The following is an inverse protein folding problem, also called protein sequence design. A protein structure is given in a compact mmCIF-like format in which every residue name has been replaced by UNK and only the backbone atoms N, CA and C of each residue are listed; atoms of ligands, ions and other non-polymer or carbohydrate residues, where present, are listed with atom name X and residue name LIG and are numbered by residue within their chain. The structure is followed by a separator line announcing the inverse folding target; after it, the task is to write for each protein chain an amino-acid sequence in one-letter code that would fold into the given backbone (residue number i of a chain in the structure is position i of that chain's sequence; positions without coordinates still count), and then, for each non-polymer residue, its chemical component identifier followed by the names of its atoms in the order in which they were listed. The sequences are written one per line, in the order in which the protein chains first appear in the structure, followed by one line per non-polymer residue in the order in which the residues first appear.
data_IF_466726604637
#
_entry.id   IF_466726604637
#
_cell.length_a   1.000
_cell.length_b   1.000
_cell.length_c   1.000
_cell.angle_alpha   90.00
_cell.angle_beta   90.00
_cell.angle_gamma   90.00
#
_symmetry.space_group_name_H-M   'P 1'
#
loop_
_entity.id
_entity.type
_entity.pdbx_description
1 polymer ?
#
# COMPACT_ATOMS: atom_id res chain seq x y z
N UNK A 1 28.90 55.50 59.31
CA UNK A 1 28.01 54.85 58.32
C UNK A 1 27.91 55.51 56.71
N UNK A 2 28.39 55.15 56.33
CA UNK A 2 28.98 55.33 54.87
C UNK A 2 28.38 54.15 53.71
N UNK A 3 27.64 54.95 53.31
CA UNK A 3 27.12 53.56 51.84
C UNK A 3 28.22 53.97 50.72
N UNK A 4 28.93 52.84 50.90
CA UNK A 4 29.93 52.63 49.32
C UNK A 4 29.28 51.56 48.16
N UNK A 5 29.15 52.38 47.20
CA UNK A 5 28.41 52.07 45.92
C UNK A 5 29.43 50.48 45.31
N UNK A 6 28.67 50.05 45.05
CA UNK A 6 29.05 48.82 44.01
C UNK A 6 28.20 48.36 42.75
N UNK A 7 28.61 49.23 41.88
CA UNK A 7 28.35 48.64 40.21
C UNK A 7 28.58 47.23 40.29
N UNK A 8 26.91 46.97 39.77
CA UNK A 8 26.84 45.52 39.16
C UNK A 8 26.55 46.03 38.06
N UNK A 9 28.16 46.04 36.95
CA UNK A 9 27.47 45.96 35.06
C UNK A 9 27.32 45.09 34.69
N UNK A 10 26.19 44.94 34.65
CA UNK A 10 24.72 44.51 33.78
C UNK A 10 25.73 44.54 32.19
N UNK A 11 26.76 43.64 32.02
CA UNK A 11 26.75 43.51 30.46
C UNK A 11 26.52 42.81 29.47
N UNK A 12 24.74 43.75 29.62
CA UNK A 12 24.07 43.21 28.51
C UNK A 12 24.59 44.33 27.01
N UNK A 13 25.34 43.13 26.15
CA UNK A 13 25.73 43.08 24.78
C UNK A 13 24.71 43.95 24.03
N UNK A 14 24.51 44.69 22.98
CA UNK A 14 23.52 45.51 22.23
C UNK A 14 23.21 44.54 21.45
N UNK A 15 21.71 44.66 21.26
CA UNK A 15 20.97 43.75 20.30
C UNK A 15 20.60 44.33 19.03
N UNK A 16 22.18 44.63 18.52
CA UNK A 16 22.32 45.18 17.11
C UNK A 16 23.09 44.41 16.11
N UNK A 17 22.30 43.33 15.43
CA UNK A 17 22.78 42.53 14.31
C UNK A 17 24.19 43.14 13.63
N UNK A 18 25.12 42.91 14.00
CA UNK A 18 26.91 43.57 13.86
C UNK A 18 26.39 43.59 11.67
N UNK A 19 26.38 44.94 11.02
CA UNK A 19 25.84 44.89 10.09
C UNK A 19 27.54 43.99 9.33
N UNK A 20 28.26 43.82 9.74
CA UNK A 20 29.71 43.24 9.73
C UNK A 20 29.72 42.01 9.22
N UNK A 21 28.93 40.98 10.30
CA UNK A 21 28.04 39.77 10.79
C UNK A 21 27.55 39.44 9.20
N UNK A 22 26.38 40.24 9.01
CA UNK A 22 25.61 40.35 7.79
C UNK A 22 26.28 40.37 6.89
N UNK A 23 26.86 41.60 6.26
CA UNK A 23 27.89 41.47 5.43
C UNK A 23 28.68 40.21 4.92
N UNK A 24 29.30 40.11 5.61
CA UNK A 24 30.55 38.72 5.74
C UNK A 24 29.85 37.47 5.05
N UNK A 25 28.50 37.25 6.11
CA UNK A 25 27.42 35.82 5.65
C UNK A 25 26.64 36.34 4.03
N UNK A 26 26.68 37.28 3.78
CA UNK A 26 26.33 37.07 2.37
C UNK A 26 27.31 37.01 1.56
N UNK A 27 28.74 37.47 1.60
CA UNK A 27 30.00 37.36 0.87
C UNK A 27 30.43 36.13 0.89
N UNK A 28 30.37 35.30 1.94
CA UNK A 28 30.29 34.20 2.00
C UNK A 28 29.68 33.41 1.01
N UNK A 29 28.00 32.99 0.85
CA UNK A 29 27.14 33.18 0.28
C UNK A 29 27.10 32.66 -0.92
N UNK A 30 27.79 34.27 -1.36
CA UNK A 30 28.39 34.94 -2.67
C UNK A 30 29.17 34.13 -3.03
N UNK A 31 30.44 33.98 -2.53
CA UNK A 31 31.57 33.15 -2.84
C UNK A 31 31.18 31.74 -2.82
N UNK A 32 30.56 31.01 -2.33
CA UNK A 32 30.30 29.43 -2.26
C UNK A 32 29.04 29.16 -3.84
N UNK A 33 28.42 30.41 -4.14
CA UNK A 33 27.52 30.55 -5.10
C UNK A 33 28.22 30.46 -6.49
N UNK A 34 29.66 31.03 -6.65
CA UNK A 34 30.27 31.29 -7.76
C UNK A 34 30.71 29.72 -8.79
N UNK A 35 30.18 29.97 -9.87
CA UNK A 35 31.00 28.63 -11.04
C UNK A 35 31.90 28.32 -10.87
N UNK A 36 31.93 27.04 -10.72
CA UNK A 36 33.22 25.95 -10.80
C UNK A 36 34.77 26.51 -11.72
N UNK A 37 34.31 27.97 -12.84
CA UNK A 37 35.39 28.01 -13.48
C UNK A 37 36.22 29.66 -12.69
N UNK A 38 35.56 29.93 -11.91
CA UNK A 38 35.90 31.34 -10.68
C UNK A 38 36.23 30.54 -9.05
N UNK A 39 36.08 29.30 -8.60
CA UNK A 39 36.33 28.77 -7.67
C UNK A 39 36.26 27.26 -7.46
N UNK A 40 37.49 26.83 -7.19
CA UNK A 40 37.59 25.25 -7.15
C UNK A 40 37.05 24.46 -6.37
N UNK A 41 36.82 23.24 -6.15
CA UNK A 41 36.07 22.54 -4.87
C UNK A 41 36.03 22.60 -3.38
N UNK A 42 38.32 22.62 -3.24
CA UNK A 42 38.66 22.85 -1.90
C UNK A 42 38.52 24.92 -1.73
N UNK A 43 38.48 25.31 -2.65
CA UNK A 43 38.41 26.49 -1.97
C UNK A 43 36.81 27.22 -1.72
N UNK A 44 36.07 26.16 -2.57
CA UNK A 44 34.22 26.36 -1.84
C UNK A 44 34.00 25.44 -0.70
N UNK A 45 34.94 24.33 -0.57
CA UNK A 45 34.81 23.42 0.76
C UNK A 45 35.28 24.78 1.80
N UNK A 46 35.99 25.41 1.74
CA UNK A 46 36.99 25.87 2.90
C UNK A 46 36.00 27.16 3.70
N UNK A 47 35.31 27.82 2.22
CA UNK A 47 34.52 28.40 2.12
C UNK A 47 33.29 28.65 2.63
N UNK A 48 32.55 27.06 2.43
CA UNK A 48 31.69 26.71 3.22
C UNK A 48 31.72 26.15 4.42
N UNK A 49 32.87 26.14 4.85
CA UNK A 49 33.25 25.46 6.62
C UNK A 49 33.00 26.41 7.32
N UNK A 50 33.75 27.84 6.71
CA UNK A 50 33.44 29.18 7.62
C UNK A 50 32.30 29.50 7.51
N UNK A 51 31.32 29.75 6.47
CA UNK A 51 29.66 29.49 6.62
C UNK A 51 28.76 29.15 7.43
N UNK A 52 29.09 27.69 7.34
CA UNK A 52 28.81 26.83 8.57
C UNK A 52 28.62 27.54 10.04
N UNK A 53 30.08 28.16 10.66
CA UNK A 53 30.24 28.49 11.90
C UNK A 53 29.42 30.16 12.08
N UNK A 54 29.39 30.37 11.05
CA UNK A 54 28.72 31.95 10.58
C UNK A 54 27.10 31.48 10.77
N UNK A 55 26.85 30.86 10.15
CA UNK A 55 25.18 29.98 10.09
C UNK A 55 24.37 29.63 11.19
N UNK A 56 25.57 28.72 12.42
CA UNK A 56 24.77 28.34 13.39
C UNK A 56 24.73 29.40 14.43
N UNK A 57 25.57 30.69 14.24
CA UNK A 57 25.51 31.90 15.19
C UNK A 57 24.19 33.00 14.74
N UNK A 58 23.70 32.69 13.17
CA UNK A 58 22.81 33.81 12.42
C UNK A 58 21.20 33.47 12.84
N UNK A 59 20.61 34.15 12.70
CA UNK A 59 19.20 34.13 13.12
C UNK A 59 18.62 33.67 11.54
N UNK A 60 17.22 32.76 12.18
CA UNK A 60 16.68 32.38 11.31
C UNK A 60 16.52 32.87 10.07
N UNK A 61 15.70 34.70 9.81
CA UNK A 61 16.02 34.87 9.21
C UNK A 61 17.33 35.24 8.15
N UNK A 62 18.08 35.04 8.65
CA UNK A 62 19.34 35.10 7.64
C UNK A 62 20.37 33.54 6.85
N UNK A 63 19.50 32.55 7.93
CA UNK A 63 19.77 31.67 7.42
C UNK A 63 18.70 31.15 6.33
N UNK A 64 17.67 31.34 6.14
CA UNK A 64 16.49 31.61 5.28
C UNK A 64 17.07 32.43 4.18
N UNK A 65 17.72 33.24 4.11
CA UNK A 65 18.23 34.40 2.65
C UNK A 65 19.39 33.59 2.22
N UNK A 66 19.93 32.39 3.01
CA UNK A 66 21.02 31.63 2.39
C UNK A 66 20.78 30.67 1.85
N UNK A 67 19.80 29.73 2.47
CA UNK A 67 19.13 29.10 1.95
C UNK A 67 17.83 29.20 0.25
N UNK A 68 17.73 30.70 0.37
CA UNK A 68 17.23 30.99 -0.72
C UNK A 68 17.89 31.39 -2.02
N UNK A 69 19.04 31.15 -1.43
CA UNK A 69 20.75 31.90 -2.33
C UNK A 69 20.93 30.67 -3.35
N UNK A 70 21.24 29.92 -1.99
CA UNK A 70 21.73 28.43 -2.56
C UNK A 70 20.62 26.85 -3.14
N UNK A 71 19.59 27.27 -3.01
CA UNK A 71 18.53 26.42 -3.87
C UNK A 71 18.74 26.45 -4.93
N UNK A 72 19.28 27.37 -6.07
CA UNK A 72 19.27 27.35 -7.46
C UNK A 72 20.36 27.03 -8.18
N UNK A 73 21.02 26.78 -6.78
CA UNK A 73 23.05 26.03 -7.65
C UNK A 73 22.68 24.54 -7.53
N UNK A 74 23.97 24.39 -9.06
CA UNK A 74 23.78 23.32 -9.47
C UNK A 74 25.01 21.85 -9.06
N UNK A 75 25.65 22.97 -7.48
CA UNK A 75 26.77 21.97 -6.30
C UNK A 75 26.57 23.47 -5.07
N UNK A 76 26.61 22.49 -4.34
CA UNK A 76 26.69 22.76 -2.95
C UNK A 76 27.72 22.41 -1.71
N UNK A 77 28.27 23.05 -1.22
CA UNK A 77 29.10 22.59 -0.21
C UNK A 77 28.44 21.67 0.87
N UNK A 78 28.72 20.46 1.14
CA UNK A 78 28.15 19.41 1.47
C UNK A 78 27.85 20.15 3.35
N UNK A 79 29.16 20.57 3.83
CA UNK A 79 28.93 20.81 4.96
C UNK A 79 27.29 22.07 5.39
N UNK A 80 27.56 23.07 4.53
CA UNK A 80 26.36 24.05 4.69
C UNK A 80 24.94 23.65 4.26
N UNK A 81 25.00 22.38 2.87
CA UNK A 81 24.09 21.44 2.56
C UNK A 81 23.59 20.92 4.14
N UNK A 82 23.89 19.86 4.84
CA UNK A 82 23.23 19.33 5.93
C UNK A 82 23.22 19.92 6.71
N UNK A 83 23.86 21.05 7.51
CA UNK A 83 23.26 22.35 8.81
C UNK A 83 21.98 22.91 8.17
N UNK A 84 21.43 23.33 6.81
CA UNK A 84 20.15 23.54 6.38
C UNK A 84 19.41 22.85 6.04
N UNK A 85 19.27 21.13 5.94
CA UNK A 85 18.41 20.39 5.83
C UNK A 85 18.00 20.11 7.20
N UNK A 86 18.80 20.18 8.49
CA UNK A 86 18.13 19.86 9.57
C UNK A 86 17.91 21.09 10.14
N UNK A 87 17.85 22.64 10.07
CA UNK A 87 17.04 23.56 10.20
C UNK A 87 15.20 23.49 10.26
N UNK A 88 14.72 24.62 10.72
CA UNK A 88 13.55 24.73 10.64
C UNK A 88 12.74 24.65 9.25
N UNK A 89 11.80 23.38 9.47
CA UNK A 89 11.20 23.36 7.93
C UNK A 89 11.42 24.48 6.84
N UNK A 90 10.78 25.64 7.61
CA UNK A 90 10.84 26.89 6.51
C UNK A 90 12.33 27.49 6.05
N UNK A 91 13.08 26.74 6.82
CA UNK A 91 14.58 26.88 5.65
C UNK A 91 15.01 25.61 5.03
N UNK A 92 14.55 24.41 5.53
CA UNK A 92 14.89 23.58 5.21
C UNK A 92 14.53 23.08 3.96
N UNK A 93 13.41 23.68 3.66
CA UNK A 93 12.10 23.47 2.81
C UNK A 93 12.47 24.25 1.62
N UNK A 94 13.38 24.83 1.54
CA UNK A 94 13.84 25.85 0.48
C UNK A 94 14.70 24.85 -0.55
N UNK A 95 15.13 24.16 -0.04
CA UNK A 95 16.39 23.65 -0.66
C UNK A 95 15.66 22.15 -0.88
N UNK A 96 15.20 21.82 0.38
CA UNK A 96 14.54 20.40 -0.38
C UNK A 96 13.31 20.52 -1.50
N UNK A 97 12.23 21.71 -1.63
CA UNK A 97 11.64 21.89 -2.78
C UNK A 97 12.46 22.35 -4.24
N UNK A 98 13.23 22.96 -4.25
CA UNK A 98 13.72 23.75 -5.40
C UNK A 98 15.81 23.33 -5.64
N UNK A 99 16.09 22.74 -4.88
CA UNK A 99 17.42 22.19 -4.72
C UNK A 99 17.23 20.80 -6.00
N UNK A 100 17.96 21.25 -7.52
CA UNK A 100 18.12 19.85 -8.23
C UNK A 100 19.31 18.92 -7.84
N UNK A 101 20.33 19.89 -7.32
CA UNK A 101 21.70 19.41 -6.52
C UNK A 101 21.57 18.35 -5.12
N UNK A 102 20.47 18.39 -4.67
CA UNK A 102 20.61 17.25 -3.25
C UNK A 102 20.49 16.16 -4.40
N UNK A 103 21.03 15.24 -3.71
CA UNK A 103 21.44 13.72 -3.70
C UNK A 103 20.37 12.91 -2.95
N UNK A 104 20.31 11.65 -3.36
CA UNK A 104 19.81 10.47 -2.35
C UNK A 104 20.34 10.00 -1.23
N UNK A 105 21.37 10.39 -0.96
CA UNK A 105 22.15 10.21 0.36
C UNK A 105 22.07 11.59 1.39
N UNK A 106 21.79 12.96 0.67
CA UNK A 106 20.98 13.88 1.10
C UNK A 106 19.86 14.13 1.50
N UNK A 107 19.22 13.56 1.21
CA UNK A 107 17.32 13.35 1.08
C UNK A 107 17.43 12.21 2.60
N UNK A 108 18.07 10.86 2.31
CA UNK A 108 18.27 10.13 3.22
C UNK A 108 18.80 10.77 4.40
N UNK A 109 19.94 10.93 4.59
CA UNK A 109 20.03 11.87 6.00
C UNK A 109 19.24 12.41 6.79
N UNK A 110 18.43 13.53 5.42
CA UNK A 110 17.52 14.56 6.28
C UNK A 110 16.46 13.70 6.60
N UNK A 111 15.66 12.82 6.03
CA UNK A 111 15.10 12.06 6.48
C UNK A 111 14.71 11.41 7.83
N UNK A 112 15.81 10.92 8.16
CA UNK A 112 16.63 10.11 9.20
C UNK A 112 16.65 10.96 9.96
N UNK A 113 17.69 12.17 10.03
CA UNK A 113 17.52 13.17 11.12
C UNK A 113 16.80 14.36 11.78
N UNK A 114 15.73 14.79 11.00
CA UNK A 114 14.72 15.74 11.01
C UNK A 114 13.47 15.35 11.11
N UNK A 115 12.85 16.17 11.11
CA UNK A 115 11.49 16.02 11.96
C UNK A 115 10.16 15.67 10.85
N UNK A 116 9.28 15.06 10.97
CA UNK A 116 8.07 14.40 10.26
C UNK A 116 7.97 15.71 9.08
N UNK A 117 7.77 17.32 9.48
CA UNK A 117 7.53 18.34 8.53
C UNK A 117 8.65 18.23 7.40
N UNK A 118 10.17 17.95 8.27
CA UNK A 118 10.94 17.41 6.35
C UNK A 118 10.64 16.41 5.52
N UNK A 119 10.44 15.49 6.38
CA UNK A 119 9.98 14.29 5.42
C UNK A 119 8.73 14.14 4.92
N UNK A 120 7.85 14.88 5.01
CA UNK A 120 6.69 15.86 4.79
C UNK A 120 7.10 16.06 3.13
N UNK A 121 7.98 17.44 3.15
CA UNK A 121 7.98 18.02 2.12
C UNK A 121 9.25 17.22 0.88
N UNK A 122 10.07 16.20 1.90
CA UNK A 122 10.95 15.46 1.27
C UNK A 122 9.57 15.01 -0.19
N UNK A 123 8.65 14.30 0.93
CA UNK A 123 7.68 13.01 0.30
C UNK A 123 6.78 13.98 -1.01
N UNK A 124 6.67 15.34 -0.84
CA UNK A 124 6.02 15.83 -2.19
C UNK A 124 7.18 16.00 -3.27
N UNK A 125 8.49 16.00 -3.17
CA UNK A 125 9.41 16.21 -4.08
C UNK A 125 9.45 15.39 -5.19
N UNK A 126 9.53 15.65 -6.69
CA UNK A 126 9.74 15.11 -7.69
C UNK A 126 10.74 13.92 -7.84
N UNK A 127 10.75 12.87 -8.33
CA UNK A 127 11.22 11.30 -8.66
C UNK A 127 12.66 11.11 -7.66
N UNK A 128 11.72 10.58 -6.71
CA UNK A 128 12.24 10.06 -5.75
C UNK A 128 12.53 8.48 -5.44
N UNK A 129 13.59 8.36 -5.43
CA UNK A 129 14.12 6.85 -5.75
C UNK A 129 13.62 5.80 -4.58
N UNK A 130 13.64 5.11 -4.53
CA UNK A 130 13.12 3.53 -3.45
C UNK A 130 13.73 4.12 -1.85
N UNK A 131 15.21 3.69 -2.75
CA UNK A 131 15.93 3.97 -1.53
C UNK A 131 15.51 5.62 -0.62
N UNK A 132 15.17 6.43 -1.15
CA UNK A 132 14.90 7.64 -0.59
C UNK A 132 13.19 7.89 0.37
N UNK A 133 12.42 6.63 -0.76
CA UNK A 133 11.12 6.72 0.04
C UNK A 133 11.13 5.28 1.20
N UNK A 134 12.02 4.47 0.97
CA UNK A 134 12.10 3.54 2.43
C UNK A 134 12.29 4.46 3.18
N UNK A 135 13.75 5.32 3.55
CA UNK A 135 13.41 6.42 4.56
C UNK A 135 12.53 7.04 4.34
N UNK A 136 11.75 7.02 4.29
CA UNK A 136 10.94 8.55 4.40
C UNK A 136 9.64 7.15 5.43
N UNK A 137 9.41 5.81 4.77
CA UNK A 137 8.87 5.30 5.34
C UNK A 137 8.69 4.48 6.59
N UNK A 138 10.11 4.47 7.21
CA UNK A 138 10.61 3.70 8.07
C UNK A 138 10.48 4.48 9.25
N UNK A 139 10.01 5.35 9.20
CA UNK A 139 9.46 6.15 10.95
C UNK A 139 7.71 5.71 11.03
N UNK A 140 6.97 5.33 10.15
CA UNK A 140 5.47 4.66 10.21
C UNK A 140 4.97 5.66 10.41
N UNK A 141 5.10 6.70 9.86
CA UNK A 141 4.32 8.28 9.95
C UNK A 141 3.19 8.32 8.92
N UNK A 142 1.96 7.81 9.49
CA UNK A 142 1.07 8.14 8.27
C UNK A 142 0.81 8.85 7.43
N UNK A 143 1.06 10.03 8.13
CA UNK A 143 1.41 11.69 6.72
C UNK A 143 1.89 11.32 6.14
N UNK A 144 3.63 11.00 6.03
CA UNK A 144 4.45 11.03 5.73
C UNK A 144 4.11 9.78 4.36
N UNK A 145 4.05 8.58 4.85
CA UNK A 145 2.81 7.55 3.95
C UNK A 145 2.28 8.20 2.87
N UNK A 146 1.42 8.65 3.36
CA UNK A 146 0.51 8.93 2.25
C UNK A 146 0.46 10.00 1.36
N UNK A 147 1.47 10.54 1.78
CA UNK A 147 2.23 11.61 0.90
C UNK A 147 3.21 11.11 -0.27
N UNK A 148 3.81 10.42 0.30
CA UNK A 148 4.54 8.99 -0.32
C UNK A 148 3.96 8.43 -1.56
N UNK A 149 2.70 7.54 -1.09
CA UNK A 149 1.20 7.17 -1.92
C UNK A 149 1.61 8.06 -2.95
N UNK A 150 0.67 9.06 -2.97
CA UNK A 150 0.21 10.45 -3.53
C UNK A 150 0.70 10.87 -4.25
N UNK A 151 2.19 10.93 -4.41
CA UNK A 151 3.49 11.83 -5.36
C UNK A 151 3.47 10.11 -6.46
N UNK A 152 2.88 10.94 -7.54
CA UNK A 152 2.95 9.56 -8.91
C UNK A 152 4.21 9.36 -9.12
N UNK A 153 5.27 10.57 -9.31
CA UNK A 153 6.61 10.44 -9.50
C UNK A 153 7.74 10.09 -9.02
N UNK A 154 7.30 9.50 -7.33
CA UNK A 154 8.14 8.66 -6.44
C UNK A 154 8.25 7.31 -7.33
N UNK A 155 9.15 6.08 -6.66
CA UNK A 155 9.27 5.09 -6.92
C UNK A 155 9.14 4.23 -5.47
N UNK A 156 8.43 3.62 -5.50
CA UNK A 156 8.32 2.45 -4.39
C UNK A 156 8.64 1.47 -4.50
N UNK A 157 10.01 1.02 -3.50
CA UNK A 157 9.76 -1.02 -3.67
C UNK A 157 8.97 -1.59 -3.46
N UNK A 158 9.20 -3.30 -3.96
CA UNK A 158 7.70 -3.77 -4.05
C UNK A 158 7.82 -4.26 -2.32
N UNK A 159 8.29 -3.86 -1.51
CA UNK A 159 8.41 -4.57 0.07
C UNK A 159 7.73 -3.35 0.82
N UNK A 160 8.05 -1.74 0.51
CA UNK A 160 7.28 -0.85 0.93
C UNK A 160 5.86 -0.91 0.32
N UNK A 161 5.78 -1.34 -0.67
CA UNK A 161 3.98 -1.21 -1.39
C UNK A 161 3.32 -2.21 -0.77
N UNK A 162 4.15 -3.95 -0.10
CA UNK A 162 3.54 -4.66 0.79
C UNK A 162 3.14 -4.05 1.74
N UNK A 163 4.12 -3.41 2.86
CA UNK A 163 4.04 -2.88 4.14
C UNK A 163 2.80 -1.84 3.69
N UNK A 164 3.00 -1.07 3.09
CA UNK A 164 1.35 0.01 2.87
C UNK A 164 0.35 -0.20 2.81
N UNK A 165 0.23 -1.65 1.97
CA UNK A 165 -1.11 -2.84 2.41
C UNK A 165 -1.22 -3.05 3.35
N UNK A 166 -0.43 -3.79 4.36
CA UNK A 166 -0.55 -3.85 5.57
C UNK A 166 -1.23 -2.90 6.56
N UNK A 167 -0.13 -1.67 6.33
CA UNK A 167 -0.72 -0.99 6.85
C UNK A 167 -2.59 0.08 6.63
N UNK A 168 -2.69 -0.26 5.61
CA UNK A 168 -3.90 0.05 4.98
C UNK A 168 -5.17 -0.37 5.57
N UNK A 169 -5.10 -1.72 6.29
CA UNK A 169 -6.08 -2.23 7.03
C UNK A 169 -6.22 -1.42 8.06
N UNK A 170 -5.62 -0.84 8.52
CA UNK A 170 -6.07 -0.15 10.05
C UNK A 170 -6.61 1.79 9.51
N UNK A 171 -5.78 1.75 8.35
CA UNK A 171 -5.72 3.51 7.87
C UNK A 171 -6.05 3.41 6.25
N UNK A 172 -6.96 3.34 6.40
CA UNK A 172 -8.32 3.16 5.47
C UNK A 172 -7.81 4.19 4.30
N UNK A 173 -7.80 5.53 4.55
CA UNK A 173 -7.38 6.66 3.52
C UNK A 173 -6.21 6.12 3.21
N UNK A 174 -5.32 5.18 3.21
CA UNK A 174 -4.11 4.32 2.24
C UNK A 174 -4.55 3.94 1.31
N UNK A 175 -5.85 2.97 1.29
CA UNK A 175 -6.23 2.33 0.19
C UNK A 175 -6.31 3.13 -0.76
N UNK A 176 -7.17 3.89 -1.14
CA UNK A 176 -6.96 4.88 -2.59
C UNK A 176 -6.08 5.18 -3.43
N UNK A 177 -4.67 5.78 -2.30
CA UNK A 177 -3.72 6.26 -3.18
C UNK A 177 -2.78 5.01 -3.77
N UNK A 178 -2.80 3.77 -2.48
CA UNK A 178 -2.49 2.34 -2.84
C UNK A 178 -2.63 2.41 -4.15
N UNK A 179 -4.28 1.88 -4.54
CA UNK A 179 -4.91 1.43 -6.09
C UNK A 179 -4.31 2.22 -7.11
N UNK A 180 -3.46 3.46 -7.12
CA UNK A 180 -3.44 4.29 -8.21
C UNK A 180 -1.47 4.00 -8.45
N UNK A 181 -0.99 3.02 -7.32
CA UNK A 181 0.16 3.01 -7.87
C UNK A 181 0.40 1.85 -8.58
N UNK A 182 1.27 2.32 -9.43
CA UNK A 182 1.67 1.30 -11.05
C UNK A 182 2.25 0.29 -10.49
N UNK A 183 3.09 0.18 -9.23
CA UNK A 183 4.10 -1.01 -8.33
C UNK A 183 3.08 -1.63 -7.90
N UNK A 184 1.59 -1.42 -7.44
CA UNK A 184 0.28 -2.31 -6.75
C UNK A 184 0.57 -3.69 -7.32
N UNK A 185 0.93 -5.32 -6.89
CA UNK A 185 0.47 -5.97 -7.86
C UNK A 185 -1.07 -6.57 -7.62
N UNK A 186 -1.87 -7.53 -8.46
CA UNK A 186 -2.97 -8.01 -8.24
C UNK A 186 -2.98 -8.37 -7.02
N UNK A 187 -1.65 -9.17 -6.20
CA UNK A 187 -1.74 -10.00 -4.51
C UNK A 187 -1.92 -8.68 -3.62
N UNK A 188 -2.08 -7.71 -3.69
CA UNK A 188 -2.50 -6.99 -2.69
C UNK A 188 -3.50 -6.12 -2.92
N UNK A 189 -3.83 -5.99 -4.24
CA UNK A 189 -5.38 -5.73 -4.31
C UNK A 189 -6.30 -6.17 -3.73
N UNK A 190 -6.67 -7.68 -4.08
CA UNK A 190 -7.23 -8.43 -3.89
C UNK A 190 -7.45 -8.58 -2.41
N UNK A 191 -6.00 -8.61 -2.02
CA UNK A 191 -5.98 -8.85 -0.08
C UNK A 191 -7.03 -7.19 0.48
N UNK A 192 -6.55 -6.42 -0.21
CA UNK A 192 -7.36 -4.63 0.23
C UNK A 192 -8.83 -5.60 -0.08
N UNK A 193 -9.23 -5.66 -0.84
CA UNK A 193 -10.78 -5.73 -1.20
C UNK A 193 -11.44 -6.13 0.07
N UNK A 194 -10.93 -7.21 0.81
CA UNK A 194 -11.52 -7.44 2.16
C UNK A 194 -11.62 -6.16 3.47
N UNK A 195 -11.27 -5.10 3.47
CA UNK A 195 -11.16 -4.28 4.50
C UNK A 195 -11.60 -2.99 3.55
N UNK A 196 -11.26 -2.95 2.46
CA UNK A 196 -11.74 -1.57 1.54
C UNK A 196 -13.30 -1.03 1.18
N UNK A 197 -13.41 -0.01 1.25
CA UNK A 197 -14.85 0.49 0.82
C UNK A 197 -15.52 0.02 -0.73
N UNK A 198 -16.55 0.73 -0.85
CA UNK A 198 -17.26 0.33 -2.16
C UNK A 198 -16.80 0.71 -3.57
N UNK A 199 -16.26 1.93 -3.34
CA UNK A 199 -15.47 2.51 -4.44
C UNK A 199 -14.16 2.03 -4.44
N UNK A 200 -13.18 1.54 -3.87
CA UNK A 200 -12.20 1.02 -4.02
C UNK A 200 -12.07 -0.75 -4.16
N UNK A 201 -13.24 -1.27 -3.50
CA UNK A 201 -13.60 -2.82 -4.64
C UNK A 201 -14.13 -2.42 -5.53
N UNK A 202 -14.74 -1.51 -6.38
CA UNK A 202 -14.96 -1.70 -7.88
C UNK A 202 -13.51 -1.35 -8.17
N UNK A 203 -13.26 -0.15 -7.92
CA UNK A 203 -11.48 -0.09 -8.84
C UNK A 203 -11.04 -1.16 -8.86
N UNK A 204 -10.84 -2.11 -7.79
CA UNK A 204 -9.75 -3.33 -7.22
C UNK A 204 -10.22 -4.16 -8.77
N UNK A 205 -11.91 -4.82 -8.88
CA UNK A 205 -12.62 -5.56 -9.72
C UNK A 205 -11.71 -5.13 -11.03
N UNK A 206 -12.23 -3.88 -11.31
CA UNK A 206 -12.09 -2.73 -12.26
C UNK A 206 -10.51 -3.39 -12.78
N UNK A 207 -9.48 -2.94 -12.51
CA UNK A 207 -8.22 -2.70 -12.31
C UNK A 207 -7.45 -4.04 -12.40
N UNK A 208 -7.29 -5.37 -11.80
CA UNK A 208 -6.55 -5.94 -10.93
C UNK A 208 -7.23 -7.76 -11.78
N UNK A 209 -8.60 -7.36 -12.35
CA UNK A 209 -9.51 -8.93 -12.81
C UNK A 209 -9.25 -9.21 -13.83
N UNK A 210 -8.03 -9.48 -13.99
CA UNK A 210 -7.39 -10.04 -15.49
C UNK A 210 -8.22 -11.53 -16.01
N UNK A 211 -7.61 -11.55 -17.49
CA UNK A 211 -7.80 -12.74 -18.14
C UNK A 211 -6.74 -13.56 -17.65
N UNK A 212 -6.67 -14.85 -17.71
CA UNK A 212 -5.79 -15.92 -17.67
C UNK A 212 -5.72 -16.61 -18.95
N UNK A 213 -6.19 -16.25 -20.06
CA UNK A 213 -6.17 -17.14 -21.23
C UNK A 213 -4.72 -17.45 -21.68
N UNK A 214 -4.36 -16.77 -21.85
CA UNK A 214 -2.43 -17.06 -22.22
C UNK A 214 -2.21 -17.97 -21.11
N UNK A 215 -2.17 -18.01 -20.14
CA UNK A 215 -1.73 -19.37 -19.21
C UNK A 215 -2.28 -20.55 -19.44
N UNK A 216 -3.69 -20.29 -19.64
CA UNK A 216 -4.84 -22.14 -20.10
C UNK A 216 -4.33 -22.37 -21.62
N UNK A 217 -3.51 -21.35 -22.48
CA UNK A 217 -2.75 -21.96 -24.06
C UNK A 217 -1.89 -22.31 -24.02
N UNK A 218 -0.65 -21.85 -22.97
CA UNK A 218 0.57 -22.60 -22.86
C UNK A 218 0.60 -23.79 -21.96
N UNK A 219 -0.56 -24.11 -21.16
CA UNK A 219 -0.31 -25.15 -20.50
C UNK A 219 -1.39 -26.52 -20.98
N UNK A 220 -2.07 -26.32 -22.02
CA UNK A 220 -3.09 -27.24 -22.53
C UNK A 220 -2.81 -28.15 -22.26
N UNK A 221 -1.18 -29.05 -23.13
CA UNK A 221 -0.64 -29.91 -23.18
C UNK A 221 -0.46 -30.72 -21.84
N UNK A 222 -0.08 -29.70 -20.91
CA UNK A 222 0.26 -30.12 -19.26
C UNK A 222 -0.56 -30.81 -18.36
N UNK A 223 -2.30 -30.64 -18.95
CA UNK A 223 -3.51 -30.91 -18.22
C UNK A 223 -3.13 -32.76 -19.04
N UNK A 224 -3.02 -32.89 -20.23
CA UNK A 224 -2.92 -34.49 -20.65
C UNK A 224 -1.73 -35.29 -20.04
N UNK A 225 -0.60 -34.52 -19.75
CA UNK A 225 0.57 -35.16 -19.03
C UNK A 225 0.16 -35.49 -17.87
N UNK A 226 -0.12 -34.48 -17.05
CA UNK A 226 -0.65 -34.81 -15.67
C UNK A 226 -1.82 -35.74 -15.39
N UNK A 227 -2.33 -36.35 -16.31
CA UNK A 227 -3.72 -37.31 -16.20
C UNK A 227 -3.14 -38.30 -16.58
N UNK A 228 -2.07 -38.42 -17.53
CA UNK A 228 -1.31 -39.82 -17.44
C UNK A 228 -0.46 -40.33 -16.68
N UNK A 229 -0.12 -39.03 -15.36
CA UNK A 229 0.57 -39.57 -14.28
C UNK A 229 -0.35 -39.68 -12.98
N UNK A 230 -1.48 -39.70 -12.97
CA UNK A 230 -2.14 -39.90 -11.96
C UNK A 230 -2.28 -38.66 -11.53
N UNK A 231 -1.70 -37.30 -11.44
CA UNK A 231 -1.76 -36.04 -10.66
C UNK A 231 -1.20 -36.67 -9.49
N UNK A 232 -0.13 -37.26 -10.12
CA UNK A 232 1.02 -37.47 -8.78
C UNK A 232 1.68 -36.52 -8.45
N UNK A 233 1.82 -35.58 -8.86
CA UNK A 233 2.66 -34.09 -8.12
C UNK A 233 1.62 -33.31 -7.56
N UNK A 234 1.84 -33.21 -6.58
CA UNK A 234 1.35 -32.08 -5.85
C UNK A 234 1.25 -30.36 -6.23
N UNK A 235 2.04 -30.57 -6.74
CA UNK A 235 2.72 -28.99 -7.23
C UNK A 235 2.09 -28.63 -8.44
N UNK A 236 2.15 -29.97 -9.55
CA UNK A 236 1.55 -29.40 -10.49
C UNK A 236 0.27 -29.30 -10.41
N UNK A 237 -0.51 -30.47 -9.75
CA UNK A 237 -2.64 -30.46 -9.53
C UNK A 237 -2.50 -29.11 -8.80
N UNK A 238 -1.57 -28.30 -7.88
CA UNK A 238 -2.03 -27.02 -7.22
C UNK A 238 -1.96 -26.01 -8.32
N UNK A 239 -0.91 -25.89 -9.42
CA UNK A 239 -0.80 -24.69 -10.04
C UNK A 239 -1.90 -24.91 -10.93
N UNK A 240 -2.63 -26.24 -11.66
CA UNK A 240 -3.25 -26.34 -12.89
C UNK A 240 -4.78 -26.56 -12.22
N UNK A 241 -5.21 -26.76 -11.04
CA UNK A 241 -6.50 -25.78 -10.36
C UNK A 241 -6.25 -24.33 -10.31
N UNK A 242 -5.36 -23.51 -10.18
CA UNK A 242 -6.00 -22.26 -11.04
C UNK A 242 -5.81 -21.85 -12.14
N UNK A 243 -5.28 -22.86 -13.04
CA UNK A 243 -5.30 -22.45 -14.09
C UNK A 243 -6.55 -23.09 -15.02
N UNK A 244 -7.13 -24.07 -14.45
CA UNK A 244 -8.02 -24.92 -15.27
C UNK A 244 -9.28 -23.68 -15.70
N UNK A 245 -10.40 -24.07 -16.54
CA UNK A 245 -10.81 -23.44 -17.82
C UNK A 245 -12.40 -23.66 -16.63
N UNK A 246 -12.77 -24.61 -16.51
CA UNK A 246 -14.11 -25.45 -14.83
C UNK A 246 -13.87 -24.04 -13.91
N UNK A 247 -15.07 -23.80 -13.56
CA UNK A 247 -14.83 -23.38 -12.21
C UNK A 247 -15.60 -24.56 -10.97
N UNK A 248 -16.49 -24.81 -11.81
CA UNK A 248 -17.31 -25.71 -11.34
C UNK A 248 -16.35 -27.48 -10.99
N UNK A 249 -16.40 -27.72 -9.78
CA UNK A 249 -15.93 -29.07 -9.31
C UNK A 249 -16.99 -30.31 -9.85
N UNK A 250 -16.50 -31.45 -11.05
CA UNK A 250 -17.11 -32.19 -11.53
C UNK A 250 -17.69 -33.42 -10.29
N UNK A 251 -16.18 -33.77 -9.64
CA UNK A 251 -16.25 -34.61 -8.72
C UNK A 251 -17.39 -34.34 -7.51
N UNK A 252 -17.64 -32.97 -7.63
CA UNK A 252 -18.50 -32.69 -6.34
C UNK A 252 -19.90 -33.54 -6.24
N UNK A 253 -20.71 -32.88 -7.57
CA UNK A 253 -21.85 -33.42 -7.86
C UNK A 253 -22.35 -34.76 -7.47
N UNK A 254 -21.54 -35.67 -7.63
CA UNK A 254 -21.49 -37.01 -7.30
C UNK A 254 -21.96 -37.40 -5.94
N UNK A 255 -20.85 -36.32 -5.29
CA UNK A 255 -21.02 -36.30 -3.71
C UNK A 255 -21.72 -35.41 -2.78
N UNK A 256 -22.18 -35.08 -3.29
CA UNK A 256 -23.38 -33.38 -3.46
C UNK A 256 -24.40 -34.24 -2.56
N UNK A 257 -25.09 -33.96 -1.27
CA UNK A 257 -26.61 -34.40 -1.32
C UNK A 257 -27.29 -33.28 -2.45
N UNK A 258 -26.81 -32.19 -3.52
CA UNK A 258 -27.61 -31.56 -4.11
C UNK A 258 -27.15 -32.29 -5.79
N UNK A 259 -28.20 -32.16 -6.59
CA UNK A 259 -27.78 -32.39 -8.06
C UNK A 259 -27.56 -31.74 -8.82
N UNK A 260 -27.50 -30.14 -8.66
CA UNK A 260 -26.88 -29.10 -8.55
C UNK A 260 -26.72 -27.50 -7.95
N UNK A 261 -25.67 -26.80 -8.27
CA UNK A 261 -25.45 -25.80 -7.45
C UNK A 261 -26.23 -24.89 -7.32
N UNK A 262 -27.74 -24.95 -8.37
CA UNK A 262 -28.84 -23.89 -8.71
C UNK A 262 -29.60 -24.83 -7.79
N UNK A 263 -29.59 -26.37 -7.36
CA UNK A 263 -30.63 -26.94 -6.51
C UNK A 263 -30.02 -26.25 -5.12
N UNK A 264 -28.67 -26.14 -5.07
CA UNK A 264 -28.13 -26.08 -3.27
C UNK A 264 -28.48 -24.81 -2.94
N UNK A 265 -28.52 -23.75 -4.16
CA UNK A 265 -29.18 -22.12 -3.90
C UNK A 265 -30.47 -22.18 -3.67
N UNK A 266 -31.40 -22.75 -4.52
CA UNK A 266 -32.82 -22.88 -4.51
C UNK A 266 -33.21 -23.15 -2.91
N UNK A 267 -32.64 -24.33 -2.85
CA UNK A 267 -32.96 -24.86 -0.98
C UNK A 267 -32.50 -23.80 -0.23
N UNK A 268 -31.37 -23.33 -0.29
CA UNK A 268 -30.93 -22.30 0.62
C UNK A 268 -32.09 -21.03 0.54
N UNK A 269 -32.10 -20.80 -0.56
CA UNK A 269 -33.21 -19.31 -0.56
C UNK A 269 -34.38 -19.73 -0.18
N UNK A 270 -35.37 -20.94 0.07
CA UNK A 270 -36.26 -21.38 0.50
C UNK A 270 -35.80 -21.18 1.83
N UNK A 271 -35.22 -22.06 2.34
CA UNK A 271 -34.77 -22.65 3.83
C UNK A 271 -34.55 -21.55 5.16
N UNK A 272 -33.42 -20.34 3.84
CA UNK A 272 -32.16 -19.74 4.62
C UNK A 272 -31.15 -20.95 4.27
N UNK A 273 -30.03 -19.42 4.66
CA UNK A 273 -28.76 -20.13 3.97
C UNK A 273 -28.67 -20.36 5.62
N UNK A 274 -27.92 -22.27 5.76
CA UNK A 274 -27.45 -23.18 6.73
C UNK A 274 -26.15 -23.01 6.58
N UNK A 275 -25.16 -23.49 7.79
CA UNK A 275 -23.93 -23.99 7.42
C UNK A 275 -23.75 -24.91 6.46
N UNK A 276 -24.31 -25.82 6.58
CA UNK A 276 -24.56 -27.07 5.33
C UNK A 276 -24.65 -26.62 4.26
N UNK A 277 -25.58 -26.64 3.71
CA UNK A 277 -26.08 -25.66 2.71
C UNK A 277 -25.02 -24.53 1.83
N UNK A 278 -24.45 -23.78 2.87
CA UNK A 278 -23.21 -23.20 2.82
C UNK A 278 -21.79 -23.84 1.97
N UNK A 279 -22.08 -24.80 3.07
CA UNK A 279 -20.71 -25.85 2.49
C UNK A 279 -20.39 -26.68 1.19
N UNK A 280 -21.62 -27.00 1.41
CA UNK A 280 -22.56 -27.37 -0.47
C UNK A 280 -22.24 -26.57 -1.11
N UNK A 281 -22.74 -25.32 -1.11
CA UNK A 281 -22.76 -24.30 -2.67
C UNK A 281 -21.10 -23.86 -2.67
N UNK A 282 -19.95 -24.14 -1.71
CA UNK A 282 -18.59 -23.66 -1.62
C UNK A 282 -18.39 -24.97 -2.65
N UNK A 283 -18.92 -26.12 -2.17
CA UNK A 283 -17.93 -27.59 -2.55
C UNK A 283 -18.34 -27.46 -4.17
N UNK A 284 -19.76 -27.39 -4.43
CA UNK A 284 -19.89 -27.57 -5.85
C UNK A 284 -19.29 -26.46 -6.86
N UNK A 285 -19.20 -25.11 -6.16
CA UNK A 285 -18.40 -24.52 -6.98
C UNK A 285 -17.32 -24.54 -6.91
N UNK A 286 -16.43 -25.64 -6.55
CA UNK A 286 -15.25 -25.56 -6.51
C UNK A 286 -14.15 -24.94 -5.52
N UNK A 287 -14.51 -24.80 -4.78
CA UNK A 287 -13.90 -23.38 -3.15
C UNK A 287 -13.86 -24.48 -2.23
N UNK A 288 -12.78 -24.28 -1.30
CA UNK A 288 -12.24 -24.90 -0.01
C UNK A 288 -13.40 -24.23 0.63
N UNK A 289 -13.73 -24.96 2.11
CA UNK A 289 -14.78 -24.19 3.31
C UNK A 289 -14.61 -22.90 3.56
N UNK A 290 -13.40 -22.43 3.64
CA UNK A 290 -12.84 -21.25 4.53
C UNK A 290 -13.03 -20.07 2.98
N UNK A 291 -12.84 -20.44 2.06
CA UNK A 291 -12.89 -19.15 1.00
C UNK A 291 -15.01 -19.14 1.04
N UNK A 292 -15.19 -20.39 0.67
CA UNK A 292 -16.56 -20.19 0.49
C UNK A 292 -17.75 -19.21 1.48
N UNK A 293 -16.91 -19.89 3.21
CA UNK A 293 -17.35 -18.90 4.62
C UNK A 293 -17.16 -17.66 4.08
N UNK A 294 -15.72 -17.28 3.38
CA UNK A 294 -15.50 -16.01 3.57
C UNK A 294 -16.42 -14.57 2.81
N UNK A 295 -16.38 -15.49 1.39
CA UNK A 295 -17.20 -15.01 0.42
C UNK A 295 -18.75 -14.98 0.75
N UNK A 296 -19.42 -15.75 1.93
CA UNK A 296 -20.73 -15.85 1.74
C UNK A 296 -20.57 -15.15 3.43
N UNK A 297 -19.80 -14.84 3.85
CA UNK A 297 -19.80 -13.64 4.83
C UNK A 297 -19.62 -12.77 4.99
N UNK A 298 -19.54 -11.76 3.47
CA UNK A 298 -18.93 -10.35 3.21
C UNK A 298 -20.40 -9.90 3.40
N UNK A 299 -20.03 -8.83 4.17
CA UNK A 299 -21.16 -7.75 4.55
C UNK A 299 -21.66 -6.73 3.23
N UNK A 300 -20.77 -7.00 2.53
CA UNK A 300 -20.56 -6.04 0.83
C UNK A 300 -21.75 -6.84 0.17
N UNK A 301 -21.18 -8.20 0.04
CA UNK A 301 -22.34 -8.94 -0.70
C UNK A 301 -21.65 -9.02 -2.18
N UNK A 302 -20.71 -8.39 -3.05
CA UNK A 302 -20.21 -7.94 -3.59
C UNK A 302 -19.31 -9.39 -4.17
N UNK A 303 -18.75 -10.26 -3.14
CA UNK A 303 -18.41 -11.42 -3.43
C UNK A 303 -18.94 -12.72 -4.33
N UNK A 304 -20.48 -12.26 -3.71
CA UNK A 304 -21.49 -13.22 -4.30
C UNK A 304 -22.10 -13.10 -5.79
N UNK A 305 -21.79 -12.03 -6.29
CA UNK A 305 -21.97 -12.13 -7.97
C UNK A 305 -20.14 -12.43 -8.43
N UNK A 306 -19.55 -12.02 -7.72
CA UNK A 306 -17.99 -12.69 -8.43
C UNK A 306 -18.41 -14.01 -8.41
N UNK A 307 -18.63 -14.76 -7.51
CA UNK A 307 -19.24 -16.12 -6.91
C UNK A 307 -20.20 -16.75 -7.98
N UNK A 308 -21.37 -16.35 -8.13
CA UNK A 308 -22.08 -16.20 -9.40
C UNK A 308 -22.09 -15.94 -10.67
N UNK A 309 -20.89 -15.61 -10.85
CA UNK A 309 -20.19 -15.19 -12.31
C UNK A 309 -19.54 -15.96 -12.84
N UNK A 310 -18.42 -16.39 -11.67
CA UNK A 310 -17.51 -17.35 -11.97
C UNK A 310 -18.19 -18.92 -12.55
N UNK A 311 -19.26 -18.96 -11.90
CA UNK A 311 -19.31 -20.70 -11.71
C UNK A 311 -20.73 -20.55 -12.83
N UNK A 312 -20.66 -19.65 -13.61
CA UNK A 312 -22.30 -19.39 -14.54
C UNK A 312 -23.33 -18.93 -14.11
N UNK A 313 -23.81 -19.04 -12.61
CA UNK A 313 -25.11 -18.96 -12.45
C UNK A 313 -25.61 -17.90 -12.99
N UNK A 314 -26.86 -17.83 -12.79
CA UNK A 314 -27.96 -16.57 -13.34
C UNK A 314 -28.16 -15.52 -12.66
N UNK A 315 -28.85 -14.39 -12.75
CA UNK A 315 -29.10 -13.16 -11.74
C UNK A 315 -30.15 -13.76 -10.63
N UNK A 316 -30.96 -14.61 -11.37
CA UNK A 316 -32.44 -15.21 -10.18
C UNK A 316 -31.60 -16.33 -9.39
N UNK A 317 -30.31 -16.91 -9.84
CA UNK A 317 -29.68 -17.73 -8.89
C UNK A 317 -28.95 -16.15 -7.68
N UNK A 318 -28.38 -15.39 -8.35
CA UNK A 318 -27.37 -14.28 -7.26
C UNK A 318 -29.00 -13.19 -6.70
N UNK A 319 -29.89 -13.43 -6.64
CA UNK A 319 -31.13 -12.79 -6.14
C UNK A 319 -31.05 -13.95 -4.92
N UNK A 320 -31.47 -15.13 -5.45
CA UNK A 320 -31.70 -16.21 -4.53
C UNK A 320 -30.85 -16.48 -3.35
N UNK A 321 -29.46 -16.44 -3.43
CA UNK A 321 -28.64 -16.56 -2.78
C UNK A 321 -28.91 -15.33 -1.77
N UNK A 322 -29.07 -14.24 -2.46
CA UNK A 322 -28.87 -12.60 -1.84
C UNK A 322 -30.18 -12.97 -0.67
N UNK A 323 -31.24 -13.48 -1.03
CA UNK A 323 -32.31 -13.81 -0.14
C UNK A 323 -31.96 -14.42 1.13
N UNK A 324 -31.50 -16.10 0.51
CA UNK A 324 -31.18 -16.91 1.51
C UNK A 324 -30.27 -16.33 2.66
N UNK A 325 -29.67 -15.38 2.94
CA UNK A 325 -28.73 -14.45 3.59
C UNK A 325 -29.78 -13.71 4.37
N UNK A 326 -31.12 -13.66 4.00
CA UNK A 326 -32.23 -12.20 4.46
C UNK A 326 -31.58 -10.78 4.57
N UNK A 327 -31.18 -10.50 3.25
CA UNK A 327 -30.22 -9.24 3.23
C UNK A 327 -31.42 -8.20 2.10
N UNK A 328 -31.89 -7.29 2.55
CA UNK A 328 -32.57 -6.43 2.20
C UNK A 328 -32.38 -5.80 0.30
N UNK A 329 -33.37 -6.27 -0.28
CA UNK A 329 -33.64 -5.97 -1.87
C UNK A 329 -33.84 -4.25 -1.79
N UNK A 330 -34.61 -3.77 -0.85
CA UNK A 330 -34.78 -2.07 -1.02
C UNK A 330 -34.53 -1.43 0.72
N UNK A 331 -34.37 -0.36 -0.01
CA UNK A 331 -34.90 0.47 1.59
C UNK A 331 -36.25 0.84 1.96
N UNK A 332 -36.57 1.08 3.19
CA UNK A 332 -38.15 1.32 3.97
C UNK A 332 -38.56 2.41 3.06
N UNK A 333 -38.29 3.16 2.06
CA UNK A 333 -38.90 4.19 1.17
C UNK A 333 -38.85 3.38 -0.14
N UNK A 334 -38.76 2.22 -0.27
CA UNK A 334 -39.07 1.60 -1.24
C UNK A 334 -37.96 1.80 -2.54
N UNK A 335 -37.10 2.42 -2.51
CA UNK A 335 -35.70 2.13 -3.19
C UNK A 335 -35.05 1.25 -3.25
N UNK A 336 -34.26 0.93 -4.32
CA UNK A 336 -33.33 -0.11 -4.72
C UNK A 336 -32.27 -0.13 -3.07
N UNK A 337 -31.71 -1.10 -2.96
CA UNK A 337 -31.00 -1.07 -1.56
C UNK A 337 -29.45 -0.30 -1.80
N UNK A 338 -28.84 0.14 -1.50
CA UNK A 338 -27.58 0.30 -2.07
C UNK A 338 -26.72 -0.76 -2.25
N UNK A 339 -26.84 -1.62 -1.26
CA UNK A 339 -25.97 -2.58 -1.61
C UNK A 339 -26.09 -3.51 -2.40
N UNK A 340 -27.53 -4.01 -2.88
CA UNK A 340 -27.85 -4.97 -3.66
C UNK A 340 -27.65 -4.47 -4.85
N UNK A 341 -27.68 -3.02 -5.07
CA UNK A 341 -27.40 -1.98 -6.43
C UNK A 341 -26.01 -2.33 -7.02
N UNK A 342 -25.36 -2.10 -5.71
CA UNK A 342 -23.84 -2.99 -5.67
C UNK A 342 -23.70 -3.88 -6.45
N UNK A 343 -24.34 -4.96 -5.98
CA UNK A 343 -23.76 -6.29 -6.04
C UNK A 343 -24.41 -6.66 -7.31
N UNK A 344 -25.11 -6.56 -8.35
CA UNK A 344 -25.63 -6.36 -9.46
C UNK A 344 -25.02 -5.51 -10.14
N UNK A 345 -24.50 -4.21 -9.79
CA UNK A 345 -23.44 -3.57 -10.94
C UNK A 345 -22.25 -4.61 -10.95
N UNK A 346 -21.50 -4.83 -10.10
CA UNK A 346 -20.55 -6.02 -10.07
C UNK A 346 -20.93 -7.23 -10.44
N UNK A 347 -21.80 -7.92 -10.56
CA UNK A 347 -21.88 -9.10 -11.29
C UNK A 347 -22.31 -8.53 -13.20
N UNK A 348 -22.60 -7.66 -13.44
CA UNK A 348 -23.00 -7.07 -14.44
C UNK A 348 -21.13 -6.55 -15.64
N UNK A 349 -20.81 -5.90 -14.43
CA UNK A 349 -19.22 -5.38 -15.00
C UNK A 349 -18.38 -6.56 -15.10
N UNK A 350 -18.10 -7.61 -14.73
CA UNK A 350 -17.48 -8.79 -14.99
C UNK A 350 -17.58 -9.92 -15.79
N UNK A 351 -16.54 -10.24 -16.39
CA UNK A 351 -16.57 -11.27 -17.29
C UNK A 351 -16.14 -12.18 -16.82
N UNK A 352 -16.89 -13.05 -17.47
CA UNK A 352 -16.77 -14.62 -16.60
C UNK A 352 -15.31 -15.25 -16.53
N UNK A 353 -14.03 -14.75 -17.28
CA UNK A 353 -12.91 -15.61 -17.11
C UNK A 353 -12.42 -14.32 -16.44
N UNK A 354 -12.54 -13.42 -16.09
CA UNK A 354 -12.35 -12.31 -15.03
C UNK A 354 -12.61 -12.69 -13.71
N UNK A 355 -14.06 -12.87 -13.46
CA UNK A 355 -14.69 -13.26 -12.03
C UNK A 355 -14.22 -14.75 -11.53
N UNK A 356 -13.82 -15.30 -12.64
CA UNK A 356 -13.08 -17.05 -12.72
C UNK A 356 -11.56 -16.60 -11.81
N UNK A 357 -10.93 -15.57 -12.41
CA UNK A 357 -9.17 -15.74 -12.10
C UNK A 357 -9.54 -15.03 -10.47
N UNK A 358 -10.16 -14.28 -10.35
CA UNK A 358 -10.53 -13.25 -8.84
C UNK A 358 -10.88 -14.58 -7.62
N UNK A 359 -11.69 -15.24 -7.97
CA UNK A 359 -12.24 -16.04 -7.13
C UNK A 359 -11.40 -17.68 -7.27
N UNK A 360 -10.80 -18.32 -7.69
CA UNK A 360 -9.40 -18.82 -7.99
C UNK A 360 -8.24 -18.13 -7.10
N UNK A 361 -8.12 -16.95 -7.18
CA UNK A 361 -6.96 -16.07 -6.40
C UNK A 361 -7.34 -16.12 -4.81
N UNK A 362 -8.45 -15.82 -4.52
CA UNK A 362 -9.11 -16.08 -3.85
C UNK A 362 -9.36 -17.44 -2.87
N UNK A 363 -9.56 -17.93 -3.57
CA UNK A 363 -9.55 -20.00 -3.09
C UNK A 363 -7.85 -20.41 -2.89
N UNK A 364 -6.76 -20.17 -3.59
CA UNK A 364 -5.99 -19.63 -3.55
C UNK A 364 -4.95 -19.19 -2.27
N UNK A 365 -5.22 -18.31 -2.13
CA UNK A 365 -4.52 -17.38 -1.02
C UNK A 365 -5.40 -17.83 0.36
N UNK A 366 -6.18 -17.72 0.49
CA UNK A 366 -7.68 -17.82 1.78
C UNK A 366 -7.50 -19.12 1.81
N UNK A 367 -6.67 -20.44 1.04
CA UNK A 367 -6.50 -21.85 2.08
C UNK A 367 -6.15 -22.62 1.05
N UNK A 368 -5.28 -22.44 0.32
CA UNK A 368 -4.37 -23.24 -0.27
C UNK A 368 -2.43 -22.67 0.15
N UNK A 369 -2.76 -21.66 -0.07
CA UNK A 369 -1.35 -20.70 1.05
C UNK A 369 -1.05 -21.25 2.77
N UNK A 370 -2.34 -21.05 3.19
CA UNK A 370 -1.83 -21.67 4.68
C UNK A 370 -1.57 -22.92 5.00
N UNK A 371 -0.15 -22.76 5.42
CA UNK A 371 0.66 -24.06 5.75
C UNK A 371 0.44 -24.08 7.30
N UNK A 372 0.76 -25.12 7.89
CA UNK A 372 0.81 -25.45 9.37
C UNK A 372 1.75 -24.69 10.07
N UNK A 373 2.56 -23.52 9.20
CA UNK A 373 3.73 -22.60 9.96
C UNK A 373 3.26 -21.43 9.56
N UNK A 374 2.35 -20.98 8.69
CA UNK A 374 1.49 -19.75 8.71
C UNK A 374 0.17 -19.66 9.18
N UNK A 375 -0.09 -20.85 9.74
CA UNK A 375 -1.28 -20.92 10.51
C UNK A 375 -0.73 -20.83 12.30
N UNK A 376 0.40 -21.40 12.51
CA UNK A 376 1.30 -20.99 13.39
C UNK A 376 1.28 -19.25 13.90
N UNK A 377 2.15 -19.31 12.97
CA UNK A 377 3.06 -17.69 12.71
C UNK A 377 1.58 -16.40 12.88
N UNK A 378 0.12 -16.61 12.39
CA UNK A 378 -0.51 -16.23 12.47
C UNK A 378 -1.30 -16.22 13.85
N UNK A 379 -1.45 -17.26 14.44
CA UNK A 379 -1.70 -17.50 16.15
C UNK A 379 -0.92 -16.49 17.07
N UNK A 380 0.58 -16.91 16.75
CA UNK A 380 1.55 -16.25 17.86
C UNK A 380 1.74 -14.79 17.37
N UNK A 381 1.10 -14.42 16.29
CA UNK A 381 1.49 -12.87 15.66
C UNK A 381 2.73 -12.87 15.41
N UNK A 382 3.94 -13.98 15.21
CA UNK A 382 4.94 -13.86 14.43
C UNK A 382 5.35 -13.38 13.01
N UNK A 383 5.40 -12.14 13.22
CA UNK A 383 5.72 -11.39 11.58
C UNK A 383 7.01 -10.91 11.07
N UNK A 384 8.14 -12.06 11.93
CA UNK A 384 9.87 -12.12 11.47
C UNK A 384 9.97 -12.93 10.37
N UNK A 385 9.26 -13.83 9.85
CA UNK A 385 9.47 -14.25 8.91
C UNK A 385 8.83 -14.64 7.36
N UNK A 386 8.11 -13.09 7.35
CA UNK A 386 7.52 -12.67 6.05
C UNK A 386 8.61 -12.93 5.04
N UNK A 387 9.28 -12.59 4.71
CA UNK A 387 10.42 -12.58 3.38
C UNK A 387 10.53 -14.45 3.06
N UNK A 388 10.19 -15.49 3.75
CA UNK A 388 9.78 -16.84 3.64
C UNK A 388 8.60 -17.14 2.94
N UNK A 389 7.97 -16.01 3.11
CA UNK A 389 6.61 -16.30 2.62
C UNK A 389 6.25 -16.12 0.99
N UNK A 390 5.67 -16.62 0.00
CA UNK A 390 4.81 -16.73 -1.25
C UNK A 390 3.86 -15.29 -1.03
N UNK A 391 3.85 -14.53 -2.26
CA UNK A 391 2.72 -13.08 -1.97
C UNK A 391 0.95 -13.77 -1.64
N UNK A 392 0.64 -15.15 -1.97
CA UNK A 392 -0.45 -15.64 -1.62
C UNK A 392 -0.08 -16.03 -0.29
N UNK A 393 0.70 -16.36 0.73
CA UNK A 393 0.64 -17.10 2.12
C UNK A 393 0.51 -15.51 3.17
N UNK A 394 1.46 -13.93 2.35
CA UNK A 394 0.84 -13.07 3.24
C UNK A 394 -0.22 -12.86 3.10
N UNK A 395 -0.53 -12.80 1.71
CA UNK A 395 -2.21 -12.18 1.87
C UNK A 395 -2.97 -13.16 2.97
N UNK A 396 -2.64 -14.15 2.60
CA UNK A 396 -3.55 -15.09 3.66
C UNK A 396 -3.63 -14.71 5.32
N UNK A 397 -2.05 -14.48 5.28
CA UNK A 397 -2.24 -13.41 6.96
C UNK A 397 -2.66 -12.66 6.87
N UNK A 398 -2.77 -11.55 6.52
CA UNK A 398 -2.80 -9.92 6.17
C UNK A 398 -5.31 -10.20 6.34
N UNK A 399 -5.80 -11.54 5.66
CA UNK A 399 -6.75 -11.23 5.67
C UNK A 399 -7.61 -12.12 6.90
N UNK A 400 -6.49 -13.17 7.37
CA UNK A 400 -7.19 -14.22 8.19
C UNK A 400 -6.83 -14.00 9.69
N UNK A 401 -5.97 -13.28 10.03
CA UNK A 401 -5.13 -12.81 11.52
C UNK A 401 -6.39 -12.64 12.16
N UNK A 402 -6.99 -11.76 11.95
CA UNK A 402 -8.01 -11.28 12.74
C UNK A 402 -9.28 -12.46 13.18
N UNK A 403 -9.59 -13.64 12.10
CA UNK A 403 -10.10 -14.60 12.15
C UNK A 403 -9.84 -15.75 13.27
N UNK A 404 -8.63 -15.64 13.46
CA UNK A 404 -7.61 -16.49 14.17
C UNK A 404 -7.00 -16.01 15.07
N UNK A 405 -6.85 -14.87 15.98
CA UNK A 405 -6.54 -14.49 17.09
C UNK A 405 -7.35 -14.31 17.85
N UNK A 406 -8.28 -15.55 17.98
CA UNK A 406 -9.29 -15.79 19.09
C UNK A 406 -9.27 -16.70 20.20
#
# INVERSE_FOLDING_TARGET
MSEASAMIVDDALPDTPAKARQALLKRLADVVSLPGSRINAFERAVTGDLLVEMLRLASPQERRRVANRLAPLAELPNSVTRLLLRDEPEIAGLLIEHCAALTDADLVACARDAGTEHRRLIAMRRGLSEIVTEALTASEELEVIEAVLRNATARLSQVGIEEAVGLSRQHPPLCAPLLKRPELRPSGAYVMFWWCGPDERRTILQRFAVSREVMQEVSEDVFALAAREDWADPVVRKALQFIERRQRSRAAIDKSPFDSLEQAIAVAARDGLTRETASEIAFLAGLKPLTGAKLLGDPGGEPLAILCKATGLSRGDLLNLWRSMRRPETTPDGAIHPDWERVQITYEMLAVDRAQTVLRYWNWTLSSALTPMLLRAIRDGDEEAVDEYSAPARAAMMVLSEDFRR
#
